data_IF_899249103170
#
_entry.id   IF_899249103170
#
_cell.length_a   1.000
_cell.length_b   1.000
_cell.length_c   1.000
_cell.angle_alpha   90.00
_cell.angle_beta   90.00
_cell.angle_gamma   90.00
#
_symmetry.space_group_name_H-M   'P 1'
#
loop_
_entity.id
_entity.type
_entity.pdbx_description
1 polymer ?
#
# COMPACT_ATOMS: atom_id res chain seq x y z
N UNK A 1 1.88 -27.42 -27.51
CA UNK A 1 2.69 -28.11 -26.14
C UNK A 1 2.01 -27.35 -24.91
N UNK A 2 1.75 -28.00 -23.53
CA UNK A 2 1.27 -27.17 -22.46
C UNK A 2 2.47 -26.12 -22.28
N UNK A 3 2.66 -25.14 -22.34
CA UNK A 3 3.32 -23.85 -21.10
C UNK A 3 3.80 -24.44 -20.69
N UNK A 4 4.92 -24.40 -20.10
CA UNK A 4 5.43 -24.61 -18.97
C UNK A 4 5.64 -22.91 -18.68
N UNK A 5 5.18 -22.28 -17.60
CA UNK A 5 5.34 -21.04 -17.27
C UNK A 5 6.72 -21.45 -16.39
N UNK A 6 7.66 -21.00 -16.68
CA UNK A 6 9.07 -21.23 -16.19
C UNK A 6 9.58 -19.63 -15.60
N UNK A 7 9.53 -18.96 -14.52
CA UNK A 7 10.83 -17.16 -14.34
C UNK A 7 12.40 -17.96 -15.73
N UNK A 8 12.68 -16.97 -15.96
CA UNK A 8 13.71 -17.21 -16.38
C UNK A 8 14.90 -16.30 -15.38
N UNK A 9 15.93 -16.10 -15.54
CA UNK A 9 17.36 -15.92 -14.75
C UNK A 9 16.88 -13.99 -14.22
N UNK A 10 16.41 -13.54 -15.32
CA UNK A 10 15.81 -12.36 -14.55
C UNK A 10 14.24 -12.45 -14.00
N UNK A 11 13.63 -13.06 -13.51
CA UNK A 11 12.66 -13.47 -12.81
C UNK A 11 11.23 -13.07 -13.87
N UNK A 12 11.19 -13.09 -15.05
CA UNK A 12 10.28 -12.85 -16.17
C UNK A 12 9.92 -14.05 -16.70
N UNK A 13 8.75 -14.03 -16.73
CA UNK A 13 7.40 -15.35 -17.56
C UNK A 13 8.17 -15.35 -19.24
N UNK A 14 7.89 -14.14 -19.45
CA UNK A 14 8.32 -14.28 -21.10
C UNK A 14 8.93 -13.24 -21.71
N UNK A 15 9.60 -13.76 -22.88
CA UNK A 15 10.71 -12.95 -23.21
C UNK A 15 10.69 -11.74 -23.58
N UNK A 16 11.28 -10.55 -23.82
CA UNK A 16 11.09 -8.68 -24.40
C UNK A 16 9.94 -8.48 -23.61
N UNK A 17 10.33 -8.30 -22.18
CA UNK A 17 8.81 -7.56 -21.65
C UNK A 17 8.39 -6.24 -22.35
N UNK A 18 9.98 -5.48 -22.48
CA UNK A 18 9.08 -4.59 -23.42
C UNK A 18 7.97 -4.33 -24.61
N UNK A 19 8.13 -5.19 -25.34
CA UNK A 19 7.17 -5.53 -26.12
C UNK A 19 5.43 -5.09 -25.84
N UNK A 20 5.33 -5.61 -24.39
CA UNK A 20 4.25 -5.14 -23.50
C UNK A 20 2.90 -5.51 -24.01
N UNK A 21 3.32 -7.00 -24.44
CA UNK A 21 2.03 -7.84 -24.69
C UNK A 21 1.20 -8.36 -23.98
N UNK A 22 -0.03 -8.64 -24.05
CA UNK A 22 -0.61 -9.85 -23.20
C UNK A 22 -0.36 -11.11 -23.51
N UNK A 23 0.00 -11.75 -22.77
CA UNK A 23 -0.02 -12.98 -22.87
C UNK A 23 -1.30 -13.82 -22.04
N UNK A 24 -2.21 -14.94 -22.96
CA UNK A 24 -2.89 -15.70 -22.75
C UNK A 24 -2.21 -17.08 -21.75
N UNK A 25 -3.36 -17.27 -20.57
CA UNK A 25 -2.72 -18.34 -19.97
C UNK A 25 -3.81 -19.05 -19.27
N UNK A 26 -3.37 -20.17 -19.60
CA UNK A 26 -4.16 -21.56 -19.01
C UNK A 26 -4.45 -21.73 -17.43
N UNK A 27 -5.27 -22.65 -17.24
CA UNK A 27 -5.82 -23.40 -15.53
C UNK A 27 -4.28 -23.78 -14.82
N UNK A 28 -3.71 -24.56 -16.15
CA UNK A 28 -2.49 -24.95 -15.76
C UNK A 28 -1.28 -24.21 -15.24
N UNK A 29 -1.42 -23.10 -16.06
CA UNK A 29 -0.06 -22.28 -16.09
C UNK A 29 -0.61 -21.69 -14.40
N UNK A 30 -2.05 -21.06 -14.50
CA UNK A 30 -2.16 -20.55 -12.95
C UNK A 30 -1.98 -21.56 -11.46
N UNK A 31 -2.04 -22.71 -11.92
CA UNK A 31 -1.85 -23.86 -10.98
C UNK A 31 -0.13 -23.75 -11.06
N UNK A 32 0.37 -23.69 -12.17
CA UNK A 32 2.02 -23.42 -11.87
C UNK A 32 2.62 -22.25 -10.84
N UNK A 33 1.53 -21.06 -11.36
CA UNK A 33 2.19 -20.05 -10.03
C UNK A 33 1.86 -19.83 -8.83
N UNK A 34 0.81 -20.83 -8.40
CA UNK A 34 0.26 -20.97 -7.50
C UNK A 34 1.11 -22.16 -6.46
N UNK A 35 1.91 -23.34 -7.51
CA UNK A 35 2.85 -23.48 -6.90
C UNK A 35 4.59 -22.83 -6.56
N UNK A 36 4.66 -21.97 -7.79
CA UNK A 36 5.58 -21.12 -7.45
C UNK A 36 5.28 -20.08 -5.79
N UNK A 37 4.17 -19.73 -5.51
CA UNK A 37 3.95 -18.96 -4.62
C UNK A 37 4.33 -19.41 -3.13
N UNK A 38 3.92 -21.19 -3.17
CA UNK A 38 4.17 -21.85 -2.21
C UNK A 38 5.71 -22.17 -2.04
N UNK A 39 6.53 -21.88 -3.14
CA UNK A 39 7.96 -22.23 -3.06
C UNK A 39 8.48 -20.97 -2.62
N UNK A 40 7.58 -19.75 -3.40
CA UNK A 40 8.53 -18.34 -2.05
C UNK A 40 8.27 -17.86 -0.73
N UNK A 41 6.89 -18.68 -0.43
CA UNK A 41 6.83 -18.71 0.67
C UNK A 41 7.89 -19.38 1.75
N UNK A 42 8.29 -20.65 1.73
CA UNK A 42 8.77 -21.33 2.18
C UNK A 42 10.44 -20.96 2.31
N UNK A 43 10.66 -20.15 0.74
CA UNK A 43 11.96 -19.62 0.69
C UNK A 43 11.74 -18.15 1.64
N UNK A 44 11.16 -17.71 1.51
CA UNK A 44 11.53 -16.40 2.77
C UNK A 44 10.68 -16.99 4.18
N UNK A 45 10.60 -17.70 4.55
CA UNK A 45 10.37 -18.87 5.52
C UNK A 45 12.01 -19.22 5.93
N UNK A 46 12.62 -19.49 5.19
CA UNK A 46 13.82 -20.13 5.52
C UNK A 46 14.93 -19.39 5.42
N UNK A 47 15.30 -18.38 4.82
CA UNK A 47 15.62 -17.10 5.42
C UNK A 47 15.28 -16.17 6.40
N UNK A 48 14.26 -16.12 6.81
CA UNK A 48 13.71 -15.54 8.09
C UNK A 48 14.87 -16.44 9.38
N UNK A 49 13.88 -17.71 9.37
CA UNK A 49 14.86 -18.60 10.23
C UNK A 49 16.12 -18.78 10.22
N UNK A 50 17.14 -18.70 9.08
CA UNK A 50 18.07 -17.87 9.07
C UNK A 50 18.68 -17.05 9.58
N UNK A 51 18.32 -16.15 9.33
CA UNK A 51 18.45 -14.58 10.17
C UNK A 51 18.31 -14.80 11.68
N UNK A 52 17.13 -15.36 12.49
CA UNK A 52 16.81 -15.85 13.53
C UNK A 52 17.88 -16.57 14.12
N UNK A 53 18.14 -17.75 13.19
CA UNK A 53 19.41 -18.22 14.45
C UNK A 53 21.15 -17.59 14.55
N UNK A 54 21.30 -16.92 13.34
CA UNK A 54 22.15 -16.12 12.77
C UNK A 54 22.38 -14.95 14.50
N UNK A 55 21.27 -14.36 14.74
CA UNK A 55 21.32 -13.73 15.47
C UNK A 55 21.11 -13.96 17.18
N UNK A 56 21.17 -15.30 17.50
CA UNK A 56 20.64 -15.66 18.34
C UNK A 56 22.36 -16.28 18.65
N UNK A 57 23.24 -16.82 17.31
CA UNK A 57 24.72 -17.37 17.43
C UNK A 57 25.15 -15.90 17.82
N UNK A 58 25.02 -15.14 17.43
CA UNK A 58 25.82 -13.88 17.96
C UNK A 58 25.55 -13.22 19.21
N UNK A 59 24.15 -13.28 19.85
CA UNK A 59 24.39 -12.86 21.33
C UNK A 59 24.77 -14.05 21.61
N UNK A 60 24.66 -15.40 21.66
CA UNK A 60 25.62 -16.13 22.63
C UNK A 60 26.83 -16.63 22.25
N UNK A 61 27.75 -15.30 21.49
CA UNK A 61 29.04 -15.39 21.35
C UNK A 61 30.23 -16.65 20.22
N UNK A 62 28.41 -17.49 19.41
CA UNK A 62 29.14 -18.73 18.96
C UNK A 62 29.37 -18.32 17.40
N UNK A 63 28.84 -17.30 17.14
CA UNK A 63 28.74 -16.75 15.55
C UNK A 63 30.57 -16.52 15.35
N UNK A 64 30.78 -17.34 13.92
CA UNK A 64 32.29 -17.30 13.74
C UNK A 64 32.56 -17.10 12.29
N UNK A 65 31.09 -17.14 11.42
CA UNK A 65 30.94 -16.43 9.99
C UNK A 65 31.62 -15.33 9.73
N UNK A 66 32.92 -14.83 9.06
CA UNK A 66 32.76 -13.44 7.97
C UNK A 66 31.75 -13.53 6.98
N UNK A 67 30.11 -12.85 7.23
CA UNK A 67 29.28 -12.27 6.08
C UNK A 67 30.03 -11.03 5.71
N UNK A 68 29.65 -10.77 4.34
CA UNK A 68 29.61 -9.72 4.03
C UNK A 68 28.70 -8.84 4.37
N UNK A 69 28.52 -7.72 5.48
CA UNK A 69 27.91 -6.62 6.28
C UNK A 69 27.11 -6.03 4.96
N UNK A 70 26.92 -5.87 4.13
CA UNK A 70 25.78 -5.37 3.13
C UNK A 70 25.11 -6.23 2.67
N UNK A 71 25.30 -7.67 2.36
CA UNK A 71 24.72 -8.63 2.22
C UNK A 71 23.90 -9.06 3.01
N UNK A 72 24.29 -8.88 4.46
CA UNK A 72 23.49 -8.91 5.78
C UNK A 72 22.34 -8.14 5.88
N UNK A 73 22.53 -6.82 5.73
CA UNK A 73 21.57 -5.65 5.94
C UNK A 73 20.51 -5.73 4.74
N UNK A 74 20.93 -6.28 3.53
CA UNK A 74 19.96 -6.40 2.53
C UNK A 74 19.17 -8.07 3.02
N UNK A 75 20.27 -8.88 3.53
CA UNK A 75 18.63 -10.30 4.28
C UNK A 75 17.93 -10.18 4.98
N UNK A 76 18.35 -8.65 5.97
CA UNK A 76 17.77 -8.84 7.17
C UNK A 76 16.82 -7.25 6.71
N UNK A 77 16.81 -6.62 5.65
CA UNK A 77 15.98 -5.69 5.18
C UNK A 77 14.38 -6.39 4.72
N UNK A 78 15.28 -8.01 4.04
CA UNK A 78 14.11 -8.40 3.42
C UNK A 78 13.52 -9.75 3.89
N UNK A 79 13.90 -9.51 5.22
CA UNK A 79 13.03 -10.30 6.44
C UNK A 79 12.01 -9.61 7.25
N UNK A 80 11.19 -9.79 7.82
CA UNK A 80 9.78 -9.07 8.35
C UNK A 80 10.44 -8.71 9.64
N UNK A 81 9.86 -7.78 9.92
CA UNK A 81 10.22 -6.74 11.01
C UNK A 81 11.09 -6.22 11.30
N UNK A 82 11.78 -5.57 10.23
CA UNK A 82 13.00 -4.42 10.34
C UNK A 82 12.53 -3.28 10.17
N UNK A 83 12.62 -2.11 11.20
CA UNK A 83 12.45 -0.90 10.51
C UNK A 83 13.04 -0.38 9.90
N UNK A 84 12.03 0.29 8.82
CA UNK A 84 13.29 1.10 7.83
C UNK A 84 12.65 2.43 7.66
N UNK A 85 13.51 3.61 7.55
CA UNK A 85 12.84 5.01 6.78
C UNK A 85 12.63 5.33 5.56
N UNK A 86 11.69 5.62 5.27
CA UNK A 86 11.11 5.70 3.51
C UNK A 86 11.58 7.21 2.84
N UNK A 87 12.17 7.35 2.03
CA UNK A 87 12.56 8.11 1.05
C UNK A 87 11.54 9.56 1.41
N UNK A 88 10.04 9.32 1.67
CA UNK A 88 8.86 10.23 1.99
C UNK A 88 8.97 10.42 3.21
N UNK A 89 9.80 10.28 4.57
CA UNK A 89 9.59 10.02 5.87
C UNK A 89 9.26 9.55 6.68
N UNK A 90 8.24 8.48 6.27
CA UNK A 90 7.83 7.31 6.91
C UNK A 90 9.17 6.16 7.24
N UNK A 91 8.90 5.70 9.12
CA UNK A 91 9.11 4.44 9.00
C UNK A 91 7.93 3.23 9.02
N UNK A 92 8.26 2.24 8.77
CA UNK A 92 7.78 0.86 7.75
C UNK A 92 8.81 -0.07 9.10
N UNK A 93 7.31 -1.17 9.36
CA UNK A 93 7.95 -2.20 10.03
C UNK A 93 8.01 -3.25 8.43
N UNK A 94 8.86 -3.78 7.38
CA UNK A 94 9.09 -4.92 6.79
C UNK A 94 8.11 -6.17 6.53
N UNK A 95 7.76 -6.39 6.00
CA UNK A 95 6.98 -8.01 5.74
C UNK A 95 8.32 -8.58 4.71
N UNK A 96 7.92 -9.88 4.58
CA UNK A 96 8.50 -11.23 4.31
C UNK A 96 8.86 -10.42 2.52
N UNK A 97 9.74 -10.13 2.13
CA UNK A 97 10.09 -9.71 0.61
C UNK A 97 10.00 -11.16 -0.10
N UNK A 98 8.96 -10.93 -1.45
CA UNK A 98 9.08 -12.45 -2.57
C UNK A 98 9.75 -11.57 -3.37
N UNK A 99 9.92 -12.37 -4.54
CA UNK A 99 11.09 -11.80 -5.38
C UNK A 99 9.84 -11.29 -6.56
N UNK A 100 9.14 -11.75 -6.42
CA UNK A 100 7.85 -10.65 -7.55
C UNK A 100 6.85 -10.03 -6.55
N UNK A 101 6.44 -8.62 -7.71
CA UNK A 101 5.15 -8.53 -7.22
C UNK A 101 3.68 -8.16 -8.15
N UNK A 102 2.51 -8.61 -7.97
CA UNK A 102 1.48 -8.91 -8.54
C UNK A 102 0.46 -7.78 -8.38
N UNK A 103 -0.52 -7.82 -9.47
CA UNK A 103 -1.90 -7.03 -9.16
C UNK A 103 -2.51 -7.95 -9.91
N UNK A 104 -4.01 -8.31 -9.36
CA UNK A 104 -4.99 -8.78 -9.78
C UNK A 104 -6.10 -7.88 -9.88
N UNK A 105 -6.75 -8.00 -11.38
CA UNK A 105 -7.90 -7.08 -11.58
C UNK A 105 -9.28 -8.26 -12.05
N UNK A 106 -10.30 -8.05 -11.67
CA UNK A 106 -11.52 -8.61 -11.93
C UNK A 106 -11.86 -8.84 -13.30
N UNK A 107 -11.92 -8.43 -14.08
CA UNK A 107 -12.04 -8.33 -15.69
C UNK A 107 -10.84 -7.43 -16.76
N UNK A 108 -11.12 -7.08 -17.71
CA UNK A 108 -10.09 -6.24 -18.74
C UNK A 108 -10.76 -4.66 -18.09
N UNK A 109 -9.74 -3.93 -17.58
CA UNK A 109 -10.08 -2.81 -17.36
C UNK A 109 -9.07 -2.30 -18.55
N UNK A 110 -9.57 -1.48 -19.53
CA UNK A 110 -8.73 -0.58 -20.31
C UNK A 110 -7.55 0.51 -20.12
N UNK A 111 -8.01 0.87 -18.54
CA UNK A 111 -6.57 1.52 -18.00
C UNK A 111 -6.87 1.25 -16.80
N UNK A 112 -5.51 0.73 -16.16
CA UNK A 112 -5.77 0.41 -14.65
C UNK A 112 -4.86 1.97 -14.40
N UNK A 113 -5.70 2.82 -13.67
CA UNK A 113 -5.33 4.14 -12.87
C UNK A 113 -5.58 4.16 -11.32
N UNK A 114 -4.95 4.56 -10.76
CA UNK A 114 -5.12 4.88 -9.15
C UNK A 114 -7.19 5.64 -9.02
N UNK A 115 -7.44 5.21 -7.83
CA UNK A 115 -8.39 6.00 -8.04
C UNK A 115 -8.93 7.35 -7.78
N UNK A 116 -7.91 8.10 -7.66
CA UNK A 116 -7.87 9.44 -7.74
C UNK A 116 -7.99 10.19 -8.92
N UNK A 117 -6.84 9.34 -9.48
CA UNK A 117 -6.68 9.95 -10.98
C UNK A 117 -7.59 9.74 -12.09
N UNK A 118 -8.99 8.68 -11.96
CA UNK A 118 -10.15 8.77 -12.08
C UNK A 118 -11.18 9.21 -12.08
N UNK A 119 -10.94 10.33 -10.72
CA UNK A 119 -11.94 10.99 -10.57
C UNK A 119 -11.31 12.05 -11.55
N UNK A 120 -10.63 12.67 -11.53
CA UNK A 120 -9.52 13.88 -12.00
C UNK A 120 -9.98 13.66 -14.03
N UNK A 121 -11.10 14.76 -14.01
CA UNK A 121 -11.41 14.53 -15.84
C UNK A 121 -10.13 15.31 -16.69
N UNK A 122 -10.60 14.48 -18.05
CA UNK A 122 -9.24 15.64 -19.12
C UNK A 122 -9.89 16.97 -19.56
N UNK A 123 -11.33 17.03 -18.88
CA UNK A 123 -11.57 18.59 -19.43
C UNK A 123 -11.40 19.56 -17.97
N UNK A 124 -10.66 19.23 -17.18
CA UNK A 124 -10.33 19.81 -15.71
C UNK A 124 -9.51 20.75 -16.02
N UNK A 125 -9.05 21.84 -15.46
CA UNK A 125 -8.00 23.21 -15.63
C UNK A 125 -6.86 22.08 -14.69
N UNK A 126 -5.47 22.89 -14.61
CA UNK A 126 -4.47 22.24 -13.49
C UNK A 126 -4.45 22.68 -12.01
N UNK A 127 -5.24 23.68 -11.74
CA UNK A 127 -6.03 24.12 -10.47
C UNK A 127 -7.47 23.65 -10.03
N UNK A 128 -7.89 23.29 -10.83
CA UNK A 128 -9.53 22.47 -10.19
C UNK A 128 -8.92 21.08 -10.17
N UNK A 129 -7.76 20.35 -10.86
CA UNK A 129 -7.33 19.08 -10.46
C UNK A 129 -6.18 19.30 -9.12
N UNK A 130 -5.57 20.36 -8.82
CA UNK A 130 -5.40 20.06 -7.62
C UNK A 130 -6.10 20.54 -6.53
N UNK A 131 -7.11 21.50 -6.93
CA UNK A 131 -8.09 21.55 -6.18
C UNK A 131 -8.97 20.09 -5.30
N UNK A 132 -9.02 18.89 -6.49
CA UNK A 132 -9.83 17.89 -6.07
C UNK A 132 -8.50 17.43 -5.72
N UNK A 133 -7.87 16.87 -5.52
CA UNK A 133 -6.52 16.63 -4.88
C UNK A 133 -6.70 16.63 -3.36
N UNK A 134 -6.60 18.13 -3.36
CA UNK A 134 -6.40 18.65 -1.77
C UNK A 134 -7.65 18.03 -1.02
N UNK A 135 -8.88 18.08 -1.80
CA UNK A 135 -9.91 17.26 -1.12
C UNK A 135 -10.08 16.07 -0.67
N UNK A 136 -9.34 15.28 -1.61
CA UNK A 136 -9.32 14.19 -1.26
C UNK A 136 -8.28 13.44 0.09
N UNK A 137 -7.40 14.59 -0.06
CA UNK A 137 -6.08 14.60 1.22
C UNK A 137 -6.60 14.95 2.51
N UNK A 138 -7.55 16.06 2.43
CA UNK A 138 -8.64 16.71 3.81
C UNK A 138 -9.00 15.72 4.32
N UNK A 139 -10.12 14.93 3.06
CA UNK A 139 -10.75 13.52 3.18
C UNK A 139 -9.63 12.13 4.47
N UNK A 140 -9.10 11.90 3.42
CA UNK A 140 -7.85 11.27 4.55
C UNK A 140 -7.13 11.79 5.42
N UNK A 141 -7.34 13.04 6.07
CA UNK A 141 -6.41 13.35 7.29
C UNK A 141 -7.99 13.72 8.53
N UNK A 142 -9.16 14.22 7.55
CA UNK A 142 -10.37 13.24 8.49
C UNK A 142 -10.88 11.95 8.80
N UNK A 143 -9.83 10.98 7.86
CA UNK A 143 -9.87 9.41 8.04
C UNK A 143 -8.89 9.16 9.23
N UNK A 144 -7.92 9.74 9.17
CA UNK A 144 -6.84 9.99 10.14
C UNK A 144 -7.07 10.23 11.90
N UNK A 145 -7.74 11.35 11.92
CA UNK A 145 -8.45 11.79 13.04
C UNK A 145 -9.60 10.92 13.24
N UNK A 146 -10.42 9.86 12.78
CA UNK A 146 -11.72 9.24 12.62
C UNK A 146 -10.37 7.91 13.82
N UNK A 147 -9.47 7.46 12.71
CA UNK A 147 -9.17 5.69 13.38
C UNK A 147 -7.99 6.39 14.51
N UNK A 148 -7.01 7.56 15.07
CA UNK A 148 -6.69 7.72 15.97
C UNK A 148 -7.53 7.58 17.35
N UNK A 149 -8.60 7.60 17.30
CA UNK A 149 -9.46 7.29 18.45
C UNK A 149 -9.22 5.42 18.96
N UNK A 150 -9.00 4.80 18.00
CA UNK A 150 -8.58 3.35 18.52
C UNK A 150 -7.44 3.32 18.89
N UNK A 151 -7.09 2.57 20.14
CA UNK A 151 -5.99 3.02 21.09
C UNK A 151 -5.12 2.00 20.34
N UNK A 152 -5.31 1.10 19.57
CA UNK A 152 -3.80 0.38 18.67
C UNK A 152 -3.18 1.84 17.84
N UNK A 153 -3.86 2.73 17.89
CA UNK A 153 -3.28 3.53 16.52
C UNK A 153 -2.31 4.92 17.11
N UNK A 154 -2.40 5.31 17.90
CA UNK A 154 -1.30 6.09 18.73
C UNK A 154 -0.39 5.44 19.74
N UNK A 155 -0.77 4.08 20.04
CA UNK A 155 0.08 2.71 20.49
C UNK A 155 1.37 2.79 19.62
N UNK A 156 0.72 2.26 17.95
CA UNK A 156 1.41 2.11 17.50
C UNK A 156 2.67 2.78 17.26
N UNK A 157 2.22 4.14 16.79
CA UNK A 157 2.73 4.76 16.29
C UNK A 157 4.36 5.58 17.61
N UNK A 158 3.51 5.57 19.06
CA UNK A 158 4.36 5.98 19.91
C UNK A 158 5.85 4.91 20.46
N UNK A 159 5.19 3.22 19.91
CA UNK A 159 6.38 2.61 20.48
C UNK A 159 6.67 1.51 19.11
N UNK A 160 6.15 1.14 17.89
CA UNK A 160 5.99 0.08 16.97
C UNK A 160 6.89 1.44 15.94
N UNK A 161 6.42 2.13 14.95
CA UNK A 161 6.53 2.56 13.54
C UNK A 161 5.61 3.81 13.24
N UNK A 162 5.60 4.89 12.27
CA UNK A 162 4.53 5.23 12.02
C UNK A 162 3.75 4.89 11.19
N UNK A 163 2.69 5.68 11.45
CA UNK A 163 1.16 4.97 10.65
C UNK A 163 1.45 5.84 9.42
N UNK A 164 1.15 5.19 8.48
CA UNK A 164 1.12 4.95 7.11
C UNK A 164 -0.17 5.55 6.59
N UNK A 165 -0.81 6.69 6.52
CA UNK A 165 -2.48 7.03 6.15
C UNK A 165 -2.50 7.14 5.20
N UNK A 166 -1.91 7.10 4.15
CA UNK A 166 -1.69 7.43 2.93
C UNK A 166 -2.24 5.69 2.04
N UNK A 167 -1.47 5.05 2.69
CA UNK A 167 -2.14 3.38 2.68
C UNK A 167 -2.35 2.67 3.28
N UNK A 168 -3.28 3.21 4.50
CA UNK A 168 -4.32 2.84 5.33
C UNK A 168 -5.38 3.18 4.63
N UNK A 169 -5.95 4.70 4.21
CA UNK A 169 -6.74 5.81 3.44
C UNK A 169 -7.23 4.83 2.40
N UNK A 170 -6.41 3.92 1.15
CA UNK A 170 -6.82 3.58 0.12
C UNK A 170 -7.27 2.53 0.35
N UNK A 171 -6.95 1.44 1.24
CA UNK A 171 -7.31 0.23 1.82
C UNK A 171 -9.01 0.22 2.28
N UNK A 172 -9.14 1.46 3.19
CA UNK A 172 -10.40 1.98 3.43
C UNK A 172 -11.00 2.44 2.20
N UNK A 173 -11.11 2.90 1.23
CA UNK A 173 -11.69 3.12 0.23
C UNK A 173 -11.67 5.05 -0.30
N UNK A 174 -10.86 4.95 0.24
CA UNK A 174 -10.34 6.69 -0.39
C UNK A 174 -10.21 7.26 -1.56
N UNK A 175 -9.81 8.30 -2.02
CA UNK A 175 -9.50 8.43 -3.17
C UNK A 175 -7.88 8.59 -3.26
N UNK A 176 -6.91 7.83 -3.98
CA UNK A 176 -5.27 8.20 -3.51
C UNK A 176 -4.92 7.98 -4.85
N UNK A 177 -3.54 8.56 -5.30
CA UNK A 177 -3.03 8.17 -6.37
C UNK A 177 -2.40 7.01 -6.25
N UNK A 178 -2.21 6.05 -5.67
CA UNK A 178 -1.63 4.50 -5.47
C UNK A 178 -2.70 3.66 -5.74
N UNK A 179 -1.70 2.95 -6.50
CA UNK A 179 -1.96 1.47 -7.16
C UNK A 179 -1.53 0.00 -6.14
N UNK A 180 -2.40 -0.75 -5.51
CA UNK A 180 -2.16 -1.53 -4.49
C UNK A 180 -1.49 -2.57 -5.61
N UNK A 181 0.08 -3.11 -5.06
CA UNK A 181 0.36 -4.31 -5.47
C UNK A 181 0.27 -5.70 -4.35
N UNK A 182 1.19 -6.71 -4.43
CA UNK A 182 0.47 -7.62 -3.22
C UNK A 182 2.61 -8.78 -3.86
N UNK A 183 3.02 -9.38 -2.90
CA UNK A 183 3.89 -9.88 -3.14
C UNK A 183 3.60 -11.05 -3.11
N UNK A 184 2.28 -11.85 -2.96
CA UNK A 184 1.73 -12.57 -3.16
C UNK A 184 0.64 -12.96 -3.95
N UNK A 185 0.66 -14.00 -4.88
CA UNK A 185 0.12 -14.41 -6.50
C UNK A 185 -1.20 -15.00 -5.65
N UNK A 186 -1.42 -15.77 -4.66
CA UNK A 186 -2.63 -16.05 -4.28
C UNK A 186 -3.65 -14.81 -4.02
N UNK A 187 -2.64 -13.91 -3.25
CA UNK A 187 -4.06 -12.79 -2.79
C UNK A 187 -4.44 -11.59 -4.20
N UNK A 188 -3.62 -11.82 -5.47
CA UNK A 188 -3.77 -10.96 -6.49
C UNK A 188 -4.42 -12.09 -7.32
N UNK A 189 -4.43 -13.27 -7.50
CA UNK A 189 -5.15 -14.65 -8.28
C UNK A 189 -7.33 -14.02 -7.28
N UNK A 190 -7.23 -14.19 -5.79
CA UNK A 190 -8.31 -13.78 -5.08
C UNK A 190 -8.75 -12.02 -5.72
N UNK A 191 -7.92 -11.16 -5.87
CA UNK A 191 -8.83 -10.13 -6.55
C UNK A 191 -8.85 -10.34 -8.02
N UNK A 192 -8.42 -10.54 -8.62
CA UNK A 192 -8.91 -11.32 -10.08
C UNK A 192 -9.83 -12.26 -10.29
N UNK A 193 -10.59 -13.11 -8.97
CA UNK A 193 -11.60 -13.87 -9.43
C UNK A 193 -12.70 -13.66 -8.60
N UNK A 194 -12.75 -13.05 -7.03
CA UNK A 194 -13.50 -12.68 -6.35
C UNK A 194 -14.08 -11.03 -6.38
N UNK A 195 -15.56 -10.61 -6.47
CA UNK A 195 -16.14 -9.84 -6.14
C UNK A 195 -16.07 -8.87 -5.04
N UNK A 196 -16.14 -7.84 -4.52
CA UNK A 196 -16.31 -7.13 -3.43
C UNK A 196 -17.96 -6.41 -3.66
N UNK A 197 -18.83 -6.93 -1.92
CA UNK A 197 -20.00 -6.52 -2.26
C UNK A 197 -19.80 -5.49 -0.87
N UNK A 198 -20.10 -4.38 -1.43
CA UNK A 198 -20.07 -3.04 -0.46
C UNK A 198 -21.05 -2.81 0.25
N UNK A 199 -21.90 -3.75 0.33
CA UNK A 199 -23.19 -3.73 1.06
C UNK A 199 -23.01 -4.63 2.46
N UNK A 200 -22.03 -5.37 2.55
CA UNK A 200 -21.68 -6.62 3.51
C UNK A 200 -20.35 -6.26 4.11
N UNK A 201 -19.51 -5.39 3.27
CA UNK A 201 -17.95 -4.94 3.59
C UNK A 201 -17.28 -6.28 3.51
N UNK A 202 -18.27 -7.37 2.19
CA UNK A 202 -17.07 -8.58 1.84
C UNK A 202 -16.73 -9.00 0.71
N UNK A 203 -15.85 -10.55 0.14
CA UNK A 203 -16.07 -10.79 -0.85
C UNK A 203 -17.01 -11.97 -1.43
N UNK A 204 -17.42 -12.08 -2.19
CA UNK A 204 -17.71 -13.57 -3.23
C UNK A 204 -17.65 -13.99 -3.92
N UNK A 205 -17.49 -15.16 -4.64
CA UNK A 205 -16.83 -15.91 -5.78
C UNK A 205 -17.85 -15.34 -7.37
N UNK A 206 -17.76 -14.87 -7.78
CA UNK A 206 -18.23 -14.66 -9.41
C UNK A 206 -19.08 -15.52 -9.65
N UNK A 207 -20.42 -15.40 -10.24
CA UNK A 207 -21.35 -16.13 -10.61
C UNK A 207 -21.21 -15.95 -11.94
N UNK A 208 -21.77 -16.80 -13.13
CA UNK A 208 -22.12 -17.20 -14.17
C UNK A 208 -22.90 -15.59 -14.19
N UNK A 209 -23.79 -14.59 -14.22
CA UNK A 209 -24.47 -13.56 -14.75
C UNK A 209 -23.11 -12.50 -14.26
N UNK A 210 -21.97 -12.48 -13.64
CA UNK A 210 -21.06 -11.49 -13.66
C UNK A 210 -20.23 -11.81 -14.95
N UNK A 211 -19.92 -12.89 -15.24
CA UNK A 211 -18.90 -13.51 -16.32
C UNK A 211 -19.57 -13.22 -17.49
N UNK A 212 -20.56 -13.05 -17.60
CA UNK A 212 -21.51 -12.87 -18.65
C UNK A 212 -21.78 -11.75 -19.29
N UNK A 213 -21.55 -10.77 -18.28
CA UNK A 213 -21.69 -8.92 -18.69
C UNK A 213 -21.73 -8.36 -19.58
N UNK A 214 -20.50 -8.45 -20.20
CA UNK A 214 -20.18 -7.60 -21.01
C UNK A 214 -18.04 -9.05 -21.30
N UNK A 215 -18.11 -8.45 -22.92
CA UNK A 215 -16.70 -9.17 -23.08
C UNK A 215 -15.37 -9.22 -22.05
N UNK A 216 -15.38 -7.55 -21.57
CA UNK A 216 -14.15 -7.60 -20.88
C UNK A 216 -14.63 -8.32 -19.45
N UNK A 217 -15.71 -8.90 -18.77
CA UNK A 217 -15.90 -9.50 -17.46
C UNK A 217 -15.69 -10.89 -18.06
N UNK A 218 -15.56 -11.18 -18.77
CA UNK A 218 -15.23 -12.83 -19.54
C UNK A 218 -13.78 -13.20 -19.04
N UNK A 219 -13.03 -12.32 -18.51
CA UNK A 219 -11.38 -12.52 -18.60
C UNK A 219 -10.56 -11.62 -17.10
N UNK A 220 -9.97 -12.53 -16.24
CA UNK A 220 -9.45 -11.71 -15.75
C UNK A 220 -7.82 -11.69 -15.73
N UNK A 221 -7.53 -10.29 -15.10
CA UNK A 221 -5.72 -10.28 -15.62
C UNK A 221 -5.22 -10.38 -14.24
N UNK A 222 -3.74 -10.67 -14.28
CA UNK A 222 -2.67 -10.83 -13.27
C UNK A 222 -1.80 -9.45 -13.75
N UNK A 223 -1.13 -8.35 -13.37
CA UNK A 223 0.15 -8.08 -14.03
C UNK A 223 0.99 -8.30 -12.72
N UNK A 224 2.38 -8.78 -13.36
CA UNK A 224 3.79 -9.20 -12.79
C UNK A 224 4.21 -8.40 -13.50
N UNK A 225 5.33 -8.16 -12.19
CA UNK A 225 6.68 -7.37 -11.95
C UNK A 225 7.51 -8.33 -10.73
N UNK A 226 8.94 -8.46 -11.88
CA UNK A 226 9.42 -8.83 -10.84
C UNK A 226 10.28 -7.61 -9.83
N UNK A 227 10.63 -8.02 -8.51
CA UNK A 227 10.93 -7.05 -7.26
C UNK A 227 12.08 -5.60 -7.95
N UNK A 228 13.33 -6.53 -8.38
CA UNK A 228 14.35 -5.70 -8.87
C UNK A 228 13.88 -4.47 -9.76
N UNK A 229 12.93 -4.59 -10.75
CA UNK A 229 12.68 -3.98 -11.89
C UNK A 229 11.95 -2.92 -10.83
N UNK A 230 11.20 -2.67 -10.02
CA UNK A 230 10.23 -1.59 -9.11
C UNK A 230 10.17 -1.40 -7.75
N UNK A 231 10.51 -2.40 -6.99
CA UNK A 231 10.54 -1.99 -5.82
C UNK A 231 11.91 -1.12 -5.12
N UNK A 232 11.51 -0.48 -4.39
CA UNK A 232 12.26 0.55 -3.85
C UNK A 232 13.45 -0.29 -3.05
N UNK A 233 13.36 -1.43 -2.19
CA UNK A 233 14.24 -2.31 -1.26
C UNK A 233 15.47 -3.18 -2.45
N UNK A 234 14.85 -3.13 -3.76
CA UNK A 234 15.25 -4.52 -4.07
C UNK A 234 16.28 -3.85 -5.46
N UNK A 235 17.14 -2.55 -4.92
CA UNK A 235 17.96 -2.41 -6.54
C UNK A 235 17.65 -1.35 -7.51
N UNK A 236 16.75 -2.40 -8.36
CA UNK A 236 16.92 -1.55 -9.51
C UNK A 236 15.96 -0.37 -9.37
N UNK A 237 14.43 -0.53 -8.71
CA UNK A 237 13.65 0.57 -8.13
C UNK A 237 14.25 1.91 -7.16
N UNK A 238 15.10 1.61 -6.46
CA UNK A 238 15.83 2.23 -5.78
C UNK A 238 16.86 3.74 -6.71
N UNK A 239 17.81 2.27 -7.37
CA UNK A 239 18.75 3.34 -8.07
C UNK A 239 18.03 4.28 -9.74
N UNK A 240 16.79 3.57 -10.32
CA UNK A 240 16.12 4.59 -10.83
C UNK A 240 15.56 5.38 -10.29
N UNK A 241 14.91 5.56 -9.20
CA UNK A 241 14.14 6.76 -8.37
C UNK A 241 15.41 7.69 -7.82
N UNK A 242 16.42 7.57 -7.38
CA UNK A 242 17.54 8.20 -6.91
C UNK A 242 18.22 8.69 -8.13
N UNK A 243 18.39 8.42 -9.03
CA UNK A 243 19.06 8.71 -10.53
C UNK A 243 17.65 9.87 -10.95
N UNK A 244 16.77 9.79 -10.91
CA UNK A 244 15.50 10.85 -11.36
C UNK A 244 15.38 11.96 -10.65
N UNK A 245 15.66 11.28 -8.76
CA UNK A 245 15.17 12.12 -7.66
C UNK A 245 16.00 13.11 -7.06
N UNK A 246 17.63 12.62 -6.83
CA UNK A 246 18.65 13.12 -5.91
C UNK A 246 19.49 13.72 -7.15
N UNK A 247 19.76 13.09 -8.31
CA UNK A 247 20.33 13.51 -8.72
C UNK A 247 20.21 14.21 -10.23
N UNK A 248 18.95 14.50 -10.32
CA UNK A 248 18.13 15.50 -11.12
C UNK A 248 18.23 14.82 -12.39
N UNK A 249 18.84 13.37 -12.42
CA UNK A 249 18.76 12.64 -14.22
C UNK A 249 20.37 12.79 -14.56
N UNK A 250 21.31 13.72 -13.43
CA UNK A 250 22.72 13.50 -14.34
C UNK A 250 23.63 13.28 -13.04
N UNK A 251 24.01 11.86 -13.46
CA UNK A 251 25.02 11.33 -12.19
C UNK A 251 26.09 12.17 -11.91
N UNK A 252 26.51 13.52 -12.11
CA UNK A 252 27.49 14.22 -11.89
C UNK A 252 27.13 15.57 -11.00
N UNK A 253 25.78 15.66 -10.45
CA UNK A 253 25.32 16.61 -9.70
C UNK A 253 25.01 16.01 -8.14
N UNK A 254 25.63 17.05 -7.42
CA UNK A 254 25.39 16.19 -5.94
C UNK A 254 24.38 16.19 -5.90
N UNK A 255 23.54 14.94 -4.47
CA UNK A 255 22.37 14.91 -4.14
C UNK A 255 21.63 15.74 -3.28
N UNK A 256 20.40 16.41 -3.92
CA UNK A 256 19.78 16.78 -2.54
C UNK A 256 19.18 16.46 -1.50
N UNK A 257 19.77 16.26 -0.11
CA UNK A 257 19.71 15.36 0.89
C UNK A 257 18.35 16.02 1.55
N UNK A 258 18.57 17.60 1.42
CA UNK A 258 17.04 18.19 1.84
C UNK A 258 16.00 17.98 1.07
N UNK A 259 15.67 17.61 -0.06
CA UNK A 259 14.50 17.70 -0.49
C UNK A 259 13.59 16.98 -0.05
N UNK A 260 12.59 17.44 0.18
CA UNK A 260 11.69 16.68 0.91
C UNK A 260 10.37 15.61 -0.04
N UNK A 261 10.33 14.40 -0.62
CA UNK A 261 9.31 13.70 -1.09
C UNK A 261 8.27 13.49 -0.69
N UNK A 262 6.86 13.16 -1.52
CA UNK A 262 5.90 12.98 -1.08
C UNK A 262 5.05 11.97 -1.77
N UNK A 263 4.72 10.95 -0.73
CA UNK A 263 4.21 9.88 -1.75
C UNK A 263 2.64 9.87 -2.62
N UNK A 264 2.22 11.01 -2.66
CA UNK A 264 0.98 11.53 -3.79
C UNK A 264 1.30 12.66 -4.31
N UNK A 265 2.89 12.92 -4.48
CA UNK A 265 2.96 14.53 -5.40
C UNK A 265 3.27 13.87 -6.38
N UNK A 266 4.04 12.78 -6.83
CA UNK A 266 4.62 12.05 -8.36
C UNK A 266 5.89 12.04 -7.85
N UNK A 267 6.84 12.31 -6.91
CA UNK A 267 7.67 12.32 -6.33
C UNK A 267 8.62 10.76 -6.35
N UNK A 268 7.39 9.54 -6.11
CA UNK A 268 7.36 8.21 -5.90
C UNK A 268 7.08 7.77 -7.02
N UNK A 269 6.62 8.46 -7.89
CA UNK A 269 5.74 7.86 -9.57
C UNK A 269 6.86 6.51 -9.86
N UNK A 270 6.25 5.33 -10.07
CA UNK A 270 6.82 4.55 -10.89
C UNK A 270 8.02 3.35 -10.06
N UNK A 271 7.78 3.35 -8.41
CA UNK A 271 8.51 2.76 -7.45
C UNK A 271 7.42 2.35 -6.81
N UNK A 272 7.69 0.38 -6.32
CA UNK A 272 6.85 0.33 -5.33
C UNK A 272 7.31 0.06 -4.11
N UNK A 273 6.70 0.52 -3.21
CA UNK A 273 7.12 0.68 -2.13
C UNK A 273 6.10 -0.29 -0.84
N UNK A 274 6.83 -1.35 0.03
CA UNK A 274 5.92 -2.25 0.99
C UNK A 274 5.50 -0.84 1.97
N UNK A 275 4.23 -1.23 2.00
CA UNK A 275 3.54 -0.47 3.05
C UNK A 275 3.77 -1.10 4.48
N UNK A 276 4.58 -1.96 4.87
CA UNK A 276 4.98 -2.81 5.91
C UNK A 276 3.44 -3.18 7.05
N UNK A 277 4.31 -3.73 8.29
CA UNK A 277 3.14 -3.51 9.16
C UNK A 277 2.65 -2.52 9.83
N UNK A 278 1.17 -2.29 9.95
CA UNK A 278 0.31 -1.15 10.49
C UNK A 278 -0.73 -1.69 11.44
N UNK A 279 -1.39 -0.66 12.50
CA UNK A 279 -2.08 -0.62 13.68
C UNK A 279 -3.31 -1.66 13.17
N UNK A 280 -4.27 -1.38 12.22
CA UNK A 280 -4.53 -1.66 11.33
C UNK A 280 -4.56 -3.05 10.11
N UNK A 281 -5.02 -4.09 10.22
CA UNK A 281 -4.77 -5.54 10.32
C UNK A 281 -4.57 -6.05 8.55
N UNK A 282 -5.49 -5.19 8.04
CA UNK A 282 -6.01 -5.01 6.21
C UNK A 282 -4.75 -5.38 5.55
N UNK A 283 -3.98 -4.28 5.49
CA UNK A 283 -2.89 -4.21 4.95
C UNK A 283 -1.34 -5.27 4.85
N UNK A 284 -1.62 -5.68 5.85
CA UNK A 284 -0.58 -6.92 6.46
C UNK A 284 -0.97 -8.31 5.74
N UNK A 285 -1.89 -8.17 6.10
CA UNK A 285 -2.71 -9.72 5.14
C UNK A 285 -2.71 -9.34 3.76
N UNK A 286 -2.85 -8.61 3.49
CA UNK A 286 -2.50 -8.53 1.95
C UNK A 286 -0.58 -8.47 1.12
N UNK A 287 -0.07 -8.51 2.28
CA UNK A 287 1.12 -8.49 1.72
C UNK A 287 1.38 -7.46 0.80
N UNK A 288 1.06 -6.15 1.79
CA UNK A 288 0.54 -4.83 0.42
C UNK A 288 1.86 -3.83 -0.06
N UNK A 289 1.66 -3.60 -1.50
CA UNK A 289 3.10 -2.62 -1.55
C UNK A 289 1.81 -1.32 -1.93
N UNK A 290 2.36 -0.64 -1.71
CA UNK A 290 1.98 0.92 -2.89
C UNK A 290 2.42 1.52 -4.28
N UNK A 291 2.01 1.33 -5.09
CA UNK A 291 2.98 1.83 -6.50
C UNK A 291 2.38 3.57 -6.76
N UNK A 292 2.91 4.31 -6.45
CA UNK A 292 2.43 5.53 -6.68
C UNK A 292 2.25 5.68 -8.06
N UNK A 293 1.14 6.36 -9.11
CA UNK A 293 1.00 6.52 -10.38
C UNK A 293 0.20 8.21 -10.73
N UNK A 294 0.88 9.14 -10.19
CA UNK A 294 0.27 10.70 -10.60
C UNK A 294 0.08 10.90 -11.60
N UNK A 295 1.21 10.69 -12.52
CA UNK A 295 1.90 10.76 -13.82
C UNK A 295 2.03 9.49 -14.57
N UNK A 296 2.72 8.55 -14.26
CA UNK A 296 2.52 7.46 -14.66
C UNK A 296 2.03 6.99 -15.68
N UNK A 297 1.94 5.91 -16.79
CA UNK A 297 1.25 5.69 -17.55
C UNK A 297 0.47 4.44 -17.01
N UNK A 298 -1.05 3.96 -17.63
CA UNK A 298 -1.54 3.00 -16.90
C UNK A 298 -0.56 1.93 -17.07
N UNK A 299 -1.41 0.86 -16.66
CA UNK A 299 -0.36 -0.28 -16.41
C UNK A 299 -0.59 -0.88 -17.33
N UNK A 300 -1.05 -0.84 -18.17
CA UNK A 300 -1.57 -1.75 -20.02
C UNK A 300 -0.38 -1.17 -20.85
N UNK A 301 -0.32 0.26 -20.53
CA UNK A 301 0.87 0.84 -21.16
C UNK A 301 2.45 0.99 -20.66
N UNK A 302 2.36 0.35 -19.36
CA UNK A 302 3.60 0.38 -18.72
C UNK A 302 4.36 -1.38 -19.15
N UNK A 303 5.66 -1.34 -19.39
CA UNK A 303 6.59 -2.43 -19.58
C UNK A 303 6.86 -2.61 -18.87
N UNK A 304 7.07 -3.05 -17.83
CA UNK A 304 7.56 -3.07 -16.29
C UNK A 304 6.57 -4.47 -16.02
N UNK A 305 5.41 -4.18 -16.43
CA UNK A 305 4.37 -5.40 -15.74
C UNK A 305 4.35 -6.20 -17.04
N UNK A 306 4.35 -7.56 -17.15
CA UNK A 306 3.65 -8.51 -17.66
C UNK A 306 2.58 -8.92 -17.40
N UNK A 307 1.39 -9.07 -18.63
CA UNK A 307 0.05 -8.80 -18.53
C UNK A 307 -0.12 -10.38 -18.91
N UNK A 308 -0.87 -10.76 -17.98
CA UNK A 308 -1.59 -12.66 -17.62
C UNK A 308 -2.94 -12.25 -17.83
N UNK A 309 -3.53 -12.87 -19.28
CA UNK A 309 -4.96 -12.83 -19.11
C UNK A 309 -5.44 -14.09 -19.02
N UNK A 310 -6.45 -14.58 -18.18
CA UNK A 310 -6.89 -16.09 -18.07
C UNK A 310 -8.38 -15.93 -17.93
N UNK A 311 -9.32 -16.72 -18.68
CA UNK A 311 -10.65 -16.68 -18.66
C UNK A 311 -11.60 -17.13 -17.73
N UNK A 312 -12.34 -16.55 -17.11
CA UNK A 312 -13.12 -16.96 -15.94
C UNK A 312 -13.73 -18.13 -16.22
N UNK A 313 -14.23 -18.61 -14.57
CA UNK A 313 -15.12 -20.16 -14.72
C UNK A 313 -15.58 -19.51 -13.22
N UNK A 314 -16.96 -20.19 -13.02
CA UNK A 314 -17.12 -20.14 -11.84
C UNK A 314 -16.23 -21.52 -10.91
N UNK A 315 -16.29 -22.14 -10.96
CA UNK A 315 -15.35 -23.10 -10.50
C UNK A 315 -13.76 -22.48 -10.24
N UNK A 316 -13.42 -22.20 -10.92
CA UNK A 316 -12.16 -21.01 -10.32
C UNK A 316 -12.10 -20.22 -9.43
N UNK A 317 -12.91 -19.85 -9.59
CA UNK A 317 -13.54 -18.13 -8.67
C UNK A 317 -13.98 -19.06 -7.07
N UNK A 318 -14.53 -20.27 -7.63
CA UNK A 318 -14.62 -20.97 -5.91
C UNK A 318 -14.06 -21.53 -5.50
N UNK A 319 -12.99 -21.93 -6.16
CA UNK A 319 -11.71 -22.74 -5.89
C UNK A 319 -10.87 -21.67 -4.94
N UNK A 320 -10.50 -20.60 -5.32
CA UNK A 320 -9.78 -19.68 -5.30
C UNK A 320 -10.48 -18.56 -3.71
N UNK A 321 -12.04 -18.82 -4.14
CA UNK A 321 -12.39 -18.40 -2.32
C UNK A 321 -12.44 -19.36 -1.49
N UNK A 322 -12.29 -20.38 -1.70
CA UNK A 322 -12.38 -21.27 -0.90
C UNK A 322 -10.40 -21.17 -0.43
N UNK A 323 -9.52 -21.28 -1.08
CA UNK A 323 -8.47 -21.40 -0.49
C UNK A 323 -8.01 -20.35 0.14
N UNK A 324 -8.80 -19.15 -0.24
CA UNK A 324 -8.75 -17.78 0.40
C UNK A 324 -9.31 -17.67 1.73
N UNK A 325 -9.77 -18.91 1.77
CA UNK A 325 -10.82 -18.73 3.35
C UNK A 325 -11.99 -17.83 3.34
N UNK A 326 -12.36 -17.60 2.49
CA UNK A 326 -13.65 -16.79 1.88
C UNK A 326 -13.36 -15.74 2.02
N UNK A 327 -12.13 -15.39 1.86
CA UNK A 327 -11.42 -13.96 2.11
C UNK A 327 -10.86 -13.56 2.92
N UNK A 328 -10.86 -13.89 4.20
CA UNK A 328 -10.05 -13.82 5.65
C UNK A 328 -9.32 -13.53 5.31
N UNK A 329 -8.01 -14.65 4.51
CA UNK A 329 -6.95 -14.47 4.23
C UNK A 329 -6.44 -12.71 3.86
N UNK A 330 -6.95 -11.97 3.32
CA UNK A 330 -7.04 -10.96 2.49
C UNK A 330 -7.59 -10.05 3.22
N UNK A 331 -8.98 -10.11 3.48
CA UNK A 331 -10.01 -9.38 4.30
C UNK A 331 -10.12 -9.64 5.91
N UNK A 332 -9.52 -9.42 6.82
CA UNK A 332 -9.80 -10.05 7.87
C UNK A 332 -10.70 -9.19 8.75
N UNK A 333 -11.68 -9.87 9.15
CA UNK A 333 -12.50 -8.99 10.37
C UNK A 333 -11.92 -8.42 11.34
N UNK A 334 -11.68 -7.08 11.21
CA UNK A 334 -11.11 -6.23 12.09
C UNK A 334 -12.15 -4.89 12.49
N UNK A 335 -11.97 -4.31 13.92
CA UNK A 335 -12.64 -3.79 14.82
C UNK A 335 -12.75 -2.08 13.76
N UNK A 336 -12.07 -1.79 13.02
CA UNK A 336 -12.84 -0.32 11.89
C UNK A 336 -13.56 -0.69 10.83
N UNK A 337 -14.07 -1.87 10.58
CA UNK A 337 -15.20 -2.46 10.00
C UNK A 337 -16.20 -1.69 10.52
N UNK A 338 -16.39 -1.39 12.33
CA UNK A 338 -17.68 -1.08 13.20
C UNK A 338 -17.91 0.25 12.85
N UNK A 339 -16.64 0.70 12.29
CA UNK A 339 -16.80 2.65 12.06
C UNK A 339 -17.10 2.72 10.81
N UNK A 340 -18.08 1.97 9.66
CA UNK A 340 -18.06 2.17 8.18
C UNK A 340 -18.96 3.19 8.19
N UNK A 341 -19.66 3.43 8.97
CA UNK A 341 -20.98 4.94 8.92
C UNK A 341 -20.08 5.74 8.50
N UNK A 342 -19.12 5.99 9.45
CA UNK A 342 -18.07 7.44 9.86
C UNK A 342 -17.61 7.60 8.84
N UNK A 343 -16.46 6.33 8.05
CA UNK A 343 -16.23 6.16 7.04
C UNK A 343 -16.85 6.77 6.01
N UNK A 344 -17.77 6.24 5.26
CA UNK A 344 -18.37 6.79 4.60
C UNK A 344 -18.90 7.78 4.62
N UNK A 345 -19.11 8.74 5.88
CA UNK A 345 -19.45 9.89 5.61
C UNK A 345 -18.47 10.91 5.68
N UNK A 346 -17.23 10.74 5.93
CA UNK A 346 -16.10 11.08 5.62
C UNK A 346 -15.99 11.97 4.27
N UNK A 347 -15.73 9.97 3.47
CA UNK A 347 -15.62 9.97 2.10
C UNK A 347 -16.50 11.14 0.99
N UNK A 348 -17.62 11.68 1.77
CA UNK A 348 -18.14 12.44 0.90
C UNK A 348 -18.34 14.31 2.02
N UNK A 349 -17.40 14.12 3.06
CA UNK A 349 -17.45 15.61 3.29
C UNK A 349 -16.80 16.47 2.93
N UNK A 350 -17.43 17.72 3.09
CA UNK A 350 -16.86 19.22 2.13
C UNK A 350 -16.79 19.88 3.33
N UNK A 351 -16.79 19.46 4.62
CA UNK A 351 -16.40 20.79 5.49
C UNK A 351 -15.14 20.07 6.39
N UNK A 352 -14.32 21.01 6.61
CA UNK A 352 -13.14 20.70 6.85
C UNK A 352 -12.18 21.54 7.69
N UNK A 353 -11.96 20.91 8.98
CA UNK A 353 -11.12 22.28 9.86
C UNK A 353 -9.48 22.80 9.29
N UNK A 354 -9.23 23.69 10.07
CA UNK A 354 -7.80 24.73 9.72
C UNK A 354 -6.92 23.59 10.11
N UNK A 355 -6.59 22.98 10.79
CA UNK A 355 -5.85 22.09 11.25
C UNK A 355 -5.41 20.70 10.56
N UNK A 356 -6.79 20.66 10.17
CA UNK A 356 -6.60 19.40 8.33
C UNK A 356 -6.23 20.49 7.23
N UNK A 357 -6.80 21.23 7.06
CA UNK A 357 -5.98 22.20 6.30
C UNK A 357 -4.31 22.38 6.09
N UNK A 358 -4.15 22.49 7.33
CA UNK A 358 -2.62 23.12 7.41
C UNK A 358 -1.85 21.78 7.32
N UNK A 359 -1.95 20.51 7.91
CA UNK A 359 -1.78 19.18 7.31
C UNK A 359 -1.48 18.84 6.22
N UNK A 360 -2.67 19.13 5.22
CA UNK A 360 -2.49 18.99 3.95
C UNK A 360 -1.24 19.73 2.82
N UNK A 361 -1.24 21.04 3.62
CA UNK A 361 -0.38 22.31 3.16
C UNK A 361 1.05 21.71 3.42
N UNK A 362 1.25 21.23 4.18
CA UNK A 362 2.98 21.01 4.99
C UNK A 362 2.84 19.82 4.91
N UNK A 363 2.26 18.78 4.34
CA UNK A 363 2.84 17.40 4.53
C UNK A 363 2.46 16.43 3.02
N UNK A 364 1.35 17.28 2.28
CA UNK A 364 1.34 16.10 1.25
C UNK A 364 1.43 16.68 -0.35
N UNK A 365 2.18 17.59 -0.11
CA UNK A 365 3.15 18.29 -1.44
C UNK A 365 1.92 18.67 -2.08
N UNK A 366 1.31 19.95 -1.87
CA UNK A 366 0.28 20.98 -2.44
C UNK A 366 1.29 21.68 -3.59
N UNK A 367 0.84 22.09 -4.24
CA UNK A 367 1.85 22.71 -5.64
C UNK A 367 1.48 24.01 -5.14
N UNK A 368 2.96 24.85 -4.73
CA UNK A 368 3.21 25.99 -4.11
C UNK A 368 3.06 26.81 -5.35
N UNK A 369 2.85 26.61 -7.05
CA UNK A 369 3.32 27.35 -7.84
C UNK A 369 1.65 27.88 -8.07
N UNK A 370 0.81 26.88 -8.15
CA UNK A 370 -0.49 27.46 -7.59
C UNK A 370 -1.27 27.88 -6.70
N UNK A 371 -0.63 27.17 -5.79
CA UNK A 371 -1.46 27.97 -4.42
C UNK A 371 -0.10 28.52 -3.32
N UNK A 372 0.50 29.42 -3.40
CA UNK A 372 1.43 30.18 -2.80
C UNK A 372 1.65 30.45 -1.50
N UNK A 373 0.47 29.93 -1.18
CA UNK A 373 -0.03 30.61 0.69
C UNK A 373 -1.00 29.70 1.19
N UNK A 374 -1.03 29.16 1.89
CA UNK A 374 -2.03 28.53 2.92
C UNK A 374 -3.73 29.49 2.61
N UNK A 375 -3.59 30.80 2.86
CA UNK A 375 -4.55 31.55 2.85
C UNK A 375 -5.26 31.82 1.53
N UNK A 376 -4.00 31.21 0.25
CA UNK A 376 -4.78 31.38 -1.22
C UNK A 376 -5.39 30.01 -1.48
N UNK A 377 -5.18 28.66 -0.68
CA UNK A 377 -5.35 27.55 -0.81
C UNK A 377 -7.00 28.19 -0.03
N UNK A 378 -7.37 28.07 1.21
CA UNK A 378 -8.29 28.50 1.72
C UNK A 378 -9.27 29.49 0.60
N UNK A 379 -8.59 30.04 0.21
CA UNK A 379 -9.89 30.89 -0.39
C UNK A 379 -10.60 30.34 -1.88
N UNK A 380 -9.19 29.51 -2.10
CA UNK A 380 -9.84 28.66 -3.05
C UNK A 380 -10.77 28.04 -2.88
N UNK A 381 -10.53 26.98 -2.17
CA UNK A 381 -11.21 25.65 -1.64
C UNK A 381 -12.62 26.17 -1.11
N UNK A 382 -13.12 27.69 -0.33
CA UNK A 382 -14.08 28.14 0.45
C UNK A 382 -14.88 28.64 -0.65
N UNK A 383 -16.20 27.67 -1.05
CA UNK A 383 -17.14 28.55 -1.59
C UNK A 383 -17.04 27.04 -3.07
N UNK A 384 -16.22 26.29 -3.23
CA UNK A 384 -15.78 24.89 -4.04
C UNK A 384 -16.77 24.46 -4.03
N UNK A 385 -17.51 24.31 -5.53
CA UNK A 385 -18.73 22.93 -5.32
C UNK A 385 -18.41 21.82 -6.05
N UNK A 386 -18.52 20.51 -5.41
CA UNK A 386 -18.46 19.47 -5.69
C UNK A 386 -19.70 18.57 -5.96
N UNK A 387 -19.15 17.63 -6.37
CA UNK A 387 -20.36 16.46 -6.33
C UNK A 387 -20.97 16.36 -5.34
N UNK A 388 -20.48 16.28 -4.25
CA UNK A 388 -20.67 16.04 -2.35
C UNK A 388 -21.34 17.54 -1.99
N UNK A 389 -21.24 18.42 -2.83
CA UNK A 389 -21.57 19.75 -2.15
C UNK A 389 -20.58 20.96 -1.88
N UNK A 390 -20.56 22.08 -1.24
CA UNK A 390 -20.06 23.35 -1.19
C UNK A 390 -18.98 22.89 -0.08
N UNK A 391 -17.44 23.30 -0.40
CA UNK A 391 -16.60 22.89 0.51
C UNK A 391 -16.49 24.23 1.49
N UNK A 392 -16.35 24.22 3.01
CA UNK A 392 -16.39 24.85 3.97
C UNK A 392 -15.32 24.31 4.84
N UNK A 393 -13.93 25.97 5.08
CA UNK A 393 -13.43 25.20 5.91
C UNK A 393 -13.74 26.18 7.47
N UNK A 394 -13.48 25.48 8.54
CA UNK A 394 -14.15 25.99 10.06
C UNK A 394 -12.75 26.27 10.21
N UNK A 395 -12.90 26.85 11.83
CA UNK A 395 -11.64 27.09 12.96
C UNK A 395 -11.71 25.82 13.72
N UNK A 396 -12.76 25.62 14.05
CA UNK A 396 -13.14 24.48 15.02
C UNK A 396 -13.02 22.74 14.75
N UNK A 397 -12.23 22.32 15.33
CA UNK A 397 -12.12 20.88 15.12
C UNK A 397 -13.18 19.91 14.96
N UNK A 398 -13.12 19.02 13.92
CA UNK A 398 -14.26 18.22 13.72
C UNK A 398 -14.10 16.77 14.30
N UNK A 399 -14.61 16.79 15.45
CA UNK A 399 -15.37 15.90 16.78
C UNK A 399 -16.18 14.53 16.38
N UNK A 400 -15.68 13.45 16.16
CA UNK A 400 -16.89 11.84 15.85
C UNK A 400 -17.16 11.60 17.33
N UNK A 401 -18.35 11.97 17.54
CA UNK A 401 -18.59 11.55 18.83
C UNK A 401 -19.41 9.88 18.44
N UNK A 402 -18.36 9.07 19.08
CA UNK A 402 -17.67 7.45 18.77
C UNK A 402 -18.90 6.76 19.91
N UNK A 403 -19.98 5.90 19.98
CA UNK A 403 -20.44 5.73 21.52
C UNK A 403 -19.46 4.71 22.05
N UNK A 404 -19.48 5.17 23.43
CA UNK A 404 -18.51 4.45 23.79
C UNK A 404 -18.35 3.04 24.21
N UNK A 405 -19.78 2.25 23.53
CA UNK A 405 -19.66 0.79 23.45
C UNK A 405 -19.42 0.65 22.45
N UNK A 406 -19.34 1.56 21.36
CA UNK A 406 -19.05 1.16 19.78
C UNK A 406 -17.32 1.41 19.64
N UNK A 407 -16.83 2.19 20.21
CA UNK A 407 -15.38 2.19 20.55
C UNK A 407 -14.56 1.25 21.31
N UNK A 408 -15.35 0.85 22.10
CA UNK A 408 -14.65 -0.29 23.13
C UNK A 408 -15.12 -2.05 22.43
N UNK A 409 -15.74 -1.94 21.95
CA UNK A 409 -16.31 -2.85 20.61
C UNK A 409 -15.02 -3.48 19.58
N UNK A 410 -14.73 -2.01 19.11
CA UNK A 410 -13.87 -1.75 18.71
C UNK A 410 -12.24 -1.88 18.76
N UNK A 411 -12.04 -1.80 20.20
CA UNK A 411 -10.49 -1.52 20.73
C UNK A 411 -10.57 -2.95 20.99
N UNK A 412 -11.59 -3.96 21.64
CA UNK A 412 -11.37 -5.28 21.41
C UNK A 412 -10.53 -6.48 20.50
N UNK A 413 -10.35 -6.30 19.55
CA UNK A 413 -10.27 -6.41 18.52
C UNK A 413 -8.64 -6.45 18.10
N UNK A 414 -8.47 -5.17 19.41
CA UNK A 414 -6.93 -4.97 19.12
C UNK A 414 -6.12 -4.99 20.52
N UNK A 415 -6.89 -4.47 21.58
CA UNK A 415 -6.47 -4.88 23.05
C UNK A 415 -5.99 -5.74 23.42
N UNK A 416 -4.86 -6.16 23.94
CA UNK A 416 -4.05 -7.65 24.49
C UNK A 416 -3.39 -8.43 23.57
N UNK A 417 -3.71 -7.63 22.32
CA UNK A 417 -3.09 -8.70 21.13
C UNK A 417 -1.52 -8.56 21.58
N UNK A 418 -0.71 -9.71 21.06
CA UNK A 418 0.79 -9.77 20.77
C UNK A 418 1.19 -9.07 19.88
N UNK A 419 1.46 -8.23 19.70
CA UNK A 419 1.75 -7.10 18.04
C UNK A 419 3.02 -7.61 17.22
N UNK A 420 3.65 -8.36 18.30
CA UNK A 420 4.97 -8.67 17.75
C UNK A 420 5.04 -10.20 17.37
N UNK A 421 3.96 -11.01 17.80
CA UNK A 421 3.58 -12.17 16.76
C UNK A 421 3.68 -12.35 15.37
N UNK A 422 2.70 -11.36 14.75
CA UNK A 422 2.78 -11.42 13.05
C UNK A 422 4.37 -10.79 12.71
N UNK A 423 5.59 -10.85 13.51
CA UNK A 423 6.73 -10.14 13.06
C UNK A 423 7.63 -11.10 13.39
N UNK A 424 7.21 -12.54 14.15
CA UNK A 424 8.03 -13.92 14.85
C UNK A 424 8.80 -13.25 16.17
N UNK A 425 8.22 -12.59 16.95
CA UNK A 425 8.66 -11.81 17.97
C UNK A 425 9.64 -10.69 18.44
N UNK A 426 10.04 -10.48 16.81
CA UNK A 426 11.26 -9.86 16.58
C UNK A 426 11.27 -7.99 15.97
N UNK A 427 11.48 -7.08 16.40
CA UNK A 427 11.86 -6.11 15.79
C UNK A 427 13.21 -5.72 16.29
N UNK A 428 13.12 -5.48 14.64
CA UNK A 428 14.74 -4.64 14.52
C UNK A 428 14.89 -3.45 14.29
N UNK A 429 15.24 -2.65 15.35
CA UNK A 429 15.27 -1.00 14.91
C UNK A 429 16.49 -0.91 15.14
N UNK A 430 16.89 0.17 14.79
CA UNK A 430 18.40 1.38 14.88
C UNK A 430 18.34 1.92 15.85
N UNK A 431 19.83 2.32 16.35
CA UNK A 431 18.92 3.05 17.64
C UNK A 431 18.83 4.45 17.24
N UNK A 432 18.67 5.22 16.39
CA UNK A 432 17.91 6.23 15.83
C UNK A 432 17.07 6.06 16.08
N UNK A 433 16.13 4.76 15.30
CA UNK A 433 14.26 5.09 15.38
C UNK A 433 14.57 4.39 16.76
N UNK A 434 15.07 4.17 17.68
CA UNK A 434 14.49 3.90 18.93
C UNK A 434 14.34 5.52 19.70
N UNK A 435 15.38 6.31 19.30
CA UNK A 435 15.72 7.56 20.17
C UNK A 435 14.10 8.16 19.58
N UNK A 436 14.17 8.57 18.50
CA UNK A 436 12.94 8.68 17.81
C UNK A 436 11.59 8.19 18.23
N UNK A 437 11.46 6.50 18.96
CA UNK A 437 9.93 6.24 18.89
C UNK A 437 9.59 7.10 20.89
N UNK A 438 11.06 7.06 21.28
CA UNK A 438 11.38 7.81 22.32
C UNK A 438 10.28 8.96 22.17
N UNK A 439 11.09 9.91 21.89
CA UNK A 439 10.37 11.18 21.50
C UNK A 439 8.91 10.82 21.37
N UNK A 440 8.82 10.21 19.79
CA UNK A 440 7.30 10.58 19.77
C UNK A 440 6.29 9.53 21.35
N UNK A 441 6.90 8.86 21.59
CA UNK A 441 6.48 8.59 22.80
C UNK A 441 5.76 9.43 23.61
N UNK A 442 6.46 10.33 24.14
CA UNK A 442 6.42 11.79 24.76
C UNK A 442 5.73 12.68 24.39
N UNK A 443 5.94 12.88 22.99
CA UNK A 443 4.72 13.70 22.27
C UNK A 443 3.28 13.41 22.49
N UNK A 444 2.95 11.89 22.24
CA UNK A 444 1.78 11.19 22.40
C UNK A 444 1.27 11.23 23.58
N UNK A 445 1.98 11.06 24.38
CA UNK A 445 1.40 10.67 25.82
C UNK A 445 1.86 11.21 27.03
N UNK A 446 2.77 12.29 26.80
CA UNK A 446 3.39 13.36 27.91
C UNK A 446 4.32 12.67 28.75
N UNK A 447 4.52 11.62 28.10
CA UNK A 447 5.53 10.47 29.23
C UNK A 447 6.08 9.09 28.31
N UNK A 448 7.21 8.51 28.80
CA UNK A 448 7.59 7.41 28.03
C UNK A 448 6.47 6.20 28.86
N UNK A 449 6.29 5.06 27.97
CA UNK A 449 5.09 4.73 28.50
C UNK A 449 5.70 2.90 28.58
#
# INVERSE_FOLDING_TARGET
MPSKMIYDESNWLFKDPQKNTIHDITIEDINQLLNYAEQDNAWAEAVKHEVVEREKAIRSGTYTKKTDWLLEEFQIMQTSGTVIHMPFGLRIITFPSKRQLFRGEIQNYHRSIPSLNRLLKDCMDEKEKELNRVIAHLRKWQFGNLIWNINIVPYWEAKLSDVNLDALAQHYGFATHLMDLTNDFKAALFFATCKYVPETDSYRPLTQADIDKSEDTRYGFIFHAPDWIIDYMNGGGFEKWSFEHLHHGNPMEMPDRNRRFYLQSGDMDGVALQIGYQPLQRCAHQSGYIYPMRNEKSLQENWHFEKLRFKHSVELSQHVYRMMDGGKKVFPNEGVTELHEYIERIKHSVVFAMDELQAVYDCDGVDKTIFPTIDDLKKALTGYTTSDGIVAIQDEPIVYDIPKELLDDVNSHYDGKDLLAAIGGMLHQKYPDQEYRKQRCIEIYGKLI
#
